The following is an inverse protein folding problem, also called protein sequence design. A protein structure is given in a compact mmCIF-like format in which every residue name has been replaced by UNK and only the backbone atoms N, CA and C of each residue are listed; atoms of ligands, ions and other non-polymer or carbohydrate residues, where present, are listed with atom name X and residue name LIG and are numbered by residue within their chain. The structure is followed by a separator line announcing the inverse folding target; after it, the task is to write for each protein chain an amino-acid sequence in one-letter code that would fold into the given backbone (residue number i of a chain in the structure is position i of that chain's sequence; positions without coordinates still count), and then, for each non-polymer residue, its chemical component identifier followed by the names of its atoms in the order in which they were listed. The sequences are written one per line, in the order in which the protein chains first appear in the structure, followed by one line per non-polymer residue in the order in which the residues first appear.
data_IF_138317355370
#
_entry.id   IF_138317355370
#
_cell.length_a   1.000
_cell.length_b   1.000
_cell.length_c   1.000
_cell.angle_alpha   90.00
_cell.angle_beta   90.00
_cell.angle_gamma   90.00
#
_symmetry.space_group_name_H-M   'P 1'
#
loop_
_entity.id
_entity.type
_entity.pdbx_description
1 polymer ?
#
# COMPACT_ATOMS: atom_id res chain seq x y z
N UNK A 1 26.63 3.11 14.13
CA UNK A 1 24.76 3.04 14.02
C UNK A 1 24.44 1.77 14.09
N UNK A 2 22.87 1.81 15.08
CA UNK A 2 22.35 0.87 15.35
C UNK A 2 21.32 0.28 14.34
N UNK A 3 21.54 -0.76 14.03
CA UNK A 3 20.54 -1.01 13.29
C UNK A 3 18.89 -2.08 13.65
N UNK A 4 18.25 -1.60 13.20
CA UNK A 4 16.64 -2.20 14.34
C UNK A 4 16.10 -2.99 13.24
N UNK A 5 15.71 -4.12 13.54
CA UNK A 5 14.61 -5.30 12.68
C UNK A 5 13.49 -4.90 13.11
N UNK A 6 12.53 -4.68 11.79
CA UNK A 6 10.82 -5.00 12.28
C UNK A 6 10.19 -6.10 10.93
N UNK A 7 9.54 -7.09 11.86
CA UNK A 7 8.87 -8.16 11.32
C UNK A 7 7.89 -7.34 10.52
N UNK A 8 7.60 -8.16 9.33
CA UNK A 8 6.60 -7.58 8.02
C UNK A 8 5.19 -8.07 9.06
N UNK A 9 3.63 -7.45 9.27
CA UNK A 9 2.77 -8.17 9.85
C UNK A 9 2.48 -9.42 9.18
N UNK A 10 2.28 -10.30 9.59
CA UNK A 10 1.38 -11.83 9.08
C UNK A 10 0.13 -11.84 8.80
N UNK A 11 -0.31 -12.13 7.79
CA UNK A 11 -1.54 -12.82 7.16
C UNK A 11 -2.37 -13.72 8.75
N UNK A 12 -1.96 -14.40 8.77
CA UNK A 12 -1.89 -15.81 9.98
C UNK A 12 -1.04 -16.45 10.46
N UNK A 13 -0.89 -17.38 11.73
CA UNK A 13 0.44 -18.03 11.86
C UNK A 13 0.53 -18.94 10.76
N UNK A 14 2.20 -18.78 10.64
CA UNK A 14 2.97 -19.07 9.56
C UNK A 14 2.45 -18.71 8.30
N UNK A 15 1.95 -17.62 7.77
CA UNK A 15 1.88 -17.07 6.95
C UNK A 15 2.47 -15.62 6.63
N UNK A 16 3.37 -15.51 5.82
CA UNK A 16 4.42 -14.38 5.47
C UNK A 16 4.00 -13.70 4.42
N UNK A 17 3.97 -12.23 4.38
CA UNK A 17 4.48 -11.43 3.24
C UNK A 17 5.59 -11.43 2.33
N UNK A 18 5.37 -11.44 1.14
CA UNK A 18 6.39 -11.45 -0.22
C UNK A 18 6.64 -10.16 -0.56
N UNK A 19 7.05 -9.14 0.09
CA UNK A 19 7.48 -7.97 -0.30
C UNK A 19 8.07 -7.76 -1.43
N UNK A 20 7.99 -6.85 -2.44
CA UNK A 20 8.34 -6.76 -3.55
C UNK A 20 9.67 -5.63 -3.86
N UNK A 21 8.74 -4.31 -3.82
CA UNK A 21 9.34 -3.14 -4.22
C UNK A 21 9.63 -2.39 -2.53
N UNK A 22 9.59 -1.37 -2.38
CA UNK A 22 9.79 -0.69 -1.73
C UNK A 22 10.43 0.95 -2.04
N UNK A 23 9.60 1.92 -1.76
CA UNK A 23 10.06 3.36 -1.58
C UNK A 23 9.98 4.10 -0.34
N UNK A 24 10.95 5.12 -0.53
CA UNK A 24 10.42 5.72 1.08
C UNK A 24 10.28 7.54 0.62
N UNK A 25 9.05 7.78 1.31
CA UNK A 25 8.39 9.29 1.18
C UNK A 25 9.70 10.08 1.70
N UNK A 26 10.33 10.89 0.91
CA UNK A 26 10.99 11.72 0.70
C UNK A 26 10.71 13.07 1.98
N UNK A 27 9.82 13.51 2.30
CA UNK A 27 9.70 14.55 3.28
C UNK A 27 9.28 13.70 4.96
N UNK A 28 8.78 12.76 4.76
CA UNK A 28 8.16 12.45 6.08
C UNK A 28 9.36 11.15 6.84
N UNK A 29 10.08 10.17 5.27
CA UNK A 29 10.52 9.01 5.96
C UNK A 29 9.86 7.69 6.43
N UNK A 30 8.63 7.70 5.84
CA UNK A 30 7.91 6.64 6.20
C UNK A 30 7.89 5.75 4.96
N UNK A 31 8.21 4.65 4.74
CA UNK A 31 8.75 3.42 3.78
C UNK A 31 7.42 3.03 3.52
N UNK A 32 7.23 2.69 2.78
CA UNK A 32 5.70 2.10 1.28
C UNK A 32 6.58 0.78 0.70
N UNK A 33 5.77 0.00 0.76
CA UNK A 33 6.56 -1.39 0.41
C UNK A 33 5.43 -2.05 -0.19
N UNK A 34 5.54 -2.60 -1.11
CA UNK A 34 4.41 -3.73 -2.15
C UNK A 34 4.30 -5.11 -1.72
N UNK A 35 3.39 -5.37 -1.26
CA UNK A 35 2.93 -7.08 -0.74
C UNK A 35 2.21 -8.00 -1.51
N UNK A 36 2.99 -8.77 -2.34
CA UNK A 36 2.52 -9.07 -3.54
C UNK A 36 1.69 -10.97 -3.56
N UNK A 37 1.66 -11.22 -2.35
CA UNK A 37 0.61 -12.27 -1.70
C UNK A 37 -0.19 -11.91 -1.43
N UNK A 38 -0.73 -10.60 -0.58
CA UNK A 38 -2.38 -10.45 -0.35
C UNK A 38 -2.94 -9.23 -1.40
N UNK A 39 -2.26 -8.84 -2.14
CA UNK A 39 -2.92 -7.59 -2.96
C UNK A 39 -2.62 -6.64 -2.28
N UNK A 40 -1.48 -5.75 -1.81
CA UNK A 40 -1.46 -5.00 -0.33
C UNK A 40 -0.44 -4.18 -0.88
N UNK A 41 -0.54 -2.92 -0.45
CA UNK A 41 0.64 -2.22 -0.10
C UNK A 41 0.68 -2.07 1.01
N UNK A 42 1.92 -1.72 2.09
CA UNK A 42 2.30 -1.94 3.26
C UNK A 42 2.63 -0.35 3.67
N UNK A 43 2.64 0.73 4.46
CA UNK A 43 3.62 1.63 4.91
C UNK A 43 3.74 1.31 6.51
N UNK A 44 5.15 1.57 6.41
CA UNK A 44 5.88 1.89 8.21
C UNK A 44 6.15 2.92 8.07
N UNK A 45 5.59 3.45 10.03
CA UNK A 45 6.23 4.81 9.95
C UNK A 45 7.13 4.30 10.97
N UNK A 46 8.36 4.43 10.74
CA UNK A 46 9.97 4.37 11.66
C UNK A 46 9.65 4.87 13.21
N UNK A 47 8.93 6.07 12.98
CA UNK A 47 8.86 6.96 14.93
C UNK A 47 8.01 6.16 15.48
N UNK A 48 7.75 5.42 14.82
CA UNK A 48 6.19 4.53 15.62
C UNK A 48 6.05 3.36 15.88
N UNK A 49 7.19 2.18 14.67
CA UNK A 49 7.42 1.22 14.32
C UNK A 49 5.61 0.56 14.34
N UNK A 50 5.19 1.26 13.41
CA UNK A 50 3.79 0.77 12.60
C UNK A 50 3.69 0.66 11.66
N UNK A 51 3.12 -0.60 11.20
CA UNK A 51 2.93 -1.00 9.98
C UNK A 51 1.00 -0.31 9.64
N UNK A 52 0.81 0.15 8.08
CA UNK A 52 -0.90 0.54 7.79
C UNK A 52 -0.72 -0.10 6.42
N UNK A 53 -1.88 -1.02 6.45
CA UNK A 53 -2.16 -1.80 4.90
C UNK A 53 -3.19 -1.40 4.49
N UNK A 54 -2.53 -0.89 3.12
CA UNK A 54 -3.92 -0.33 2.17
C UNK A 54 -4.18 -1.46 0.89
N UNK A 55 -5.42 -2.39 1.42
CA UNK A 55 -5.76 -3.51 0.10
C UNK A 55 -5.65 -2.84 -1.21
N UNK A 56 -5.71 -3.59 -2.58
CA UNK A 56 -5.74 -3.39 -3.85
C UNK A 56 -7.15 -3.02 -4.27
N UNK A 57 -7.23 -2.09 -4.59
CA UNK A 57 -8.81 -2.05 -5.41
C UNK A 57 -9.32 -3.29 -6.27
N UNK A 58 -8.65 -3.37 -6.80
CA UNK A 58 -8.58 -5.25 -7.57
C UNK A 58 -7.77 -6.77 -6.84
N UNK A 59 -8.59 -7.70 -7.20
CA UNK A 59 -7.40 -8.83 -6.71
C UNK A 59 -6.59 -9.13 -7.74
N UNK A 60 -5.64 -10.40 -7.09
CA UNK A 60 -4.87 -10.43 -8.28
C UNK A 60 -3.65 -9.44 -8.59
N UNK A 61 -3.54 -8.80 -7.97
CA UNK A 61 -2.59 -7.43 -8.22
C UNK A 61 -1.34 -7.71 -7.73
N UNK A 62 -0.62 -7.71 -8.74
CA UNK A 62 0.91 -7.84 -8.49
C UNK A 62 1.69 -6.13 -8.65
N UNK A 63 2.11 -5.20 -7.98
CA UNK A 63 2.26 -4.39 -7.91
C UNK A 63 3.82 -4.59 -7.97
N UNK A 64 4.69 -3.24 -8.54
CA UNK A 64 5.76 -3.28 -9.08
C UNK A 64 6.50 -1.73 -8.65
N UNK A 65 7.33 -1.15 -8.71
CA UNK A 65 8.11 -0.19 -8.36
C UNK A 65 7.37 1.05 -7.70
N UNK A 66 7.21 1.57 -6.80
CA UNK A 66 6.51 2.73 -5.94
C UNK A 66 7.06 4.24 -6.54
N UNK A 67 6.47 4.86 -7.00
CA UNK A 67 6.32 6.53 -6.98
C UNK A 67 5.39 7.54 -6.18
N UNK A 68 6.57 8.68 -5.46
CA UNK A 68 5.48 9.78 -5.03
C UNK A 68 5.22 10.24 -6.20
N UNK A 69 4.36 10.89 -6.02
CA UNK A 69 3.51 12.17 -6.84
C UNK A 69 3.37 13.37 -6.13
N UNK A 70 3.67 14.67 -7.09
CA UNK A 70 3.79 15.85 -5.96
C UNK A 70 3.04 16.31 -5.06
N UNK A 71 2.04 15.80 -5.35
CA UNK A 71 0.65 16.13 -3.87
C UNK A 71 1.02 14.88 -3.07
N UNK A 72 2.07 13.91 -2.81
CA UNK A 72 2.51 13.18 -2.38
C UNK A 72 1.50 11.73 -1.76
N UNK A 73 0.83 11.88 -3.21
CA UNK A 73 0.18 10.31 -3.35
C UNK A 73 1.24 9.30 -3.75
N UNK A 74 1.22 7.84 -3.43
CA UNK A 74 1.83 7.04 -4.00
C UNK A 74 1.52 6.31 -4.76
N UNK A 75 2.22 5.64 -6.40
CA UNK A 75 1.40 4.90 -7.15
C UNK A 75 2.42 3.74 -7.68
N UNK A 76 1.64 2.80 -8.30
CA UNK A 76 2.49 1.84 -8.59
C UNK A 76 2.15 1.33 -9.99
N UNK A 77 2.39 0.35 -11.05
CA UNK A 77 1.84 -0.17 -12.10
C UNK A 77 1.56 -1.45 -11.45
N UNK A 78 0.61 -2.25 -11.89
CA UNK A 78 -0.06 -3.62 -12.28
C UNK A 78 1.54 -4.56 -13.20
N UNK A 79 1.35 -5.82 -12.62
CA UNK A 79 2.26 -6.16 -13.61
C UNK A 79 2.08 -7.54 -14.02
N UNK A 80 0.55 -8.44 -13.93
CA UNK A 80 0.45 -9.55 -14.52
C UNK A 80 0.37 -9.46 -15.57
N UNK A 81 1.18 -10.61 -16.15
CA UNK A 81 1.01 -10.72 -17.47
C UNK A 81 0.29 -12.08 -17.99
N UNK A 82 -0.19 -12.67 -18.54
CA UNK A 82 -1.46 -11.08 -19.14
C UNK A 82 -2.30 -10.88 -18.42
N UNK A 83 -2.67 -9.59 -18.89
CA UNK A 83 -3.64 -9.18 -18.30
C UNK A 83 -5.34 -9.47 -17.64
N UNK A 84 -5.14 -9.94 -18.70
CA UNK A 84 -6.31 -11.07 -18.42
C UNK A 84 -6.81 -11.94 -16.53
N UNK A 85 -5.50 -12.35 -16.27
CA UNK A 85 -5.27 -12.75 -14.80
C UNK A 85 -5.45 -11.52 -13.74
N UNK A 86 -6.03 -10.21 -14.39
CA UNK A 86 -6.39 -9.04 -13.41
C UNK A 86 -7.91 -9.36 -13.58
N UNK A 87 -8.68 -9.30 -11.88
CA UNK A 87 -10.11 -9.21 -12.58
C UNK A 87 -11.19 -8.47 -12.92
N UNK A 88 -10.01 -7.26 -13.24
CA UNK A 88 -10.79 -6.46 -14.42
C UNK A 88 -10.37 -6.86 -16.02
N UNK A 89 -9.52 -7.55 -16.07
CA UNK A 89 -8.61 -7.76 -17.14
C UNK A 89 -7.75 -6.52 -17.92
N UNK A 90 -7.58 -5.59 -17.08
CA UNK A 90 -7.17 -4.54 -17.83
C UNK A 90 -5.64 -4.18 -16.79
N UNK A 91 -4.53 -3.55 -17.81
CA UNK A 91 -3.23 -3.06 -17.08
C UNK A 91 -3.62 -1.48 -16.52
N UNK A 92 -3.37 -1.11 -15.10
CA UNK A 92 -3.48 -0.29 -14.21
C UNK A 92 -2.69 0.01 -13.62
N UNK A 93 -2.52 1.38 -13.62
CA UNK A 93 -1.50 2.17 -12.53
C UNK A 93 -2.61 2.43 -11.40
N UNK A 94 -2.51 2.01 -10.22
CA UNK A 94 -2.88 2.38 -9.05
C UNK A 94 -2.19 3.47 -7.94
N UNK A 95 -2.99 4.01 -7.90
CA UNK A 95 -2.55 5.19 -6.29
C UNK A 95 -3.24 5.44 -5.43
N UNK A 96 -2.71 5.44 -4.36
CA UNK A 96 -3.04 5.59 -2.74
C UNK A 96 -2.51 6.81 -2.35
N UNK A 97 -3.92 7.87 -2.05
CA UNK A 97 -3.82 9.14 -1.36
C UNK A 97 -4.04 8.53 0.26
N UNK A 98 -2.53 8.42 1.02
CA UNK A 98 -2.88 8.19 2.27
C UNK A 98 -3.61 8.91 3.16
N UNK A 99 -4.07 10.28 2.84
CA UNK A 99 -4.42 11.91 3.63
C UNK A 99 -6.53 11.00 2.86
N UNK A 100 -6.48 10.42 1.85
CA UNK A 100 -8.07 10.25 1.91
C UNK A 100 -9.17 9.68 2.61
N UNK A 101 -8.47 8.80 3.18
CA UNK A 101 -9.23 8.18 3.94
C UNK A 101 -9.43 9.42 5.38
N UNK A 102 -8.78 9.74 5.85
CA UNK A 102 -8.83 11.01 6.61
C UNK A 102 -10.16 12.00 6.29
N UNK A 103 -10.18 12.41 5.22
CA UNK A 103 -11.06 13.50 4.50
C UNK A 103 -12.83 12.26 4.43
N UNK A 104 -12.32 11.11 4.03
CA UNK A 104 -13.68 9.99 3.94
C UNK A 104 -14.40 10.09 5.50
N UNK A 105 -13.42 9.70 6.17
CA UNK A 105 -13.54 9.52 7.81
C UNK A 105 -14.20 10.94 7.85
N UNK A 106 -14.08 12.23 7.95
CA UNK A 106 -14.06 12.99 7.93
C UNK A 106 -15.68 13.37 7.22
N UNK A 107 -15.83 13.00 6.27
CA UNK A 107 -17.00 13.49 5.84
C UNK A 107 -18.24 12.16 6.22
N UNK A 108 -17.81 10.95 6.48
CA UNK A 108 -19.07 10.51 6.75
C UNK A 108 -19.34 10.61 8.46
N UNK A 109 -18.17 11.31 9.26
CA UNK A 109 -18.84 11.38 10.44
C UNK A 109 -19.83 12.59 10.14
N UNK A 110 -19.80 13.86 9.59
CA UNK A 110 -20.47 15.20 8.85
C UNK A 110 -21.63 14.49 8.75
N UNK A 111 -21.60 13.56 7.90
CA UNK A 111 -23.28 13.22 7.29
C UNK A 111 -23.67 13.16 8.47
N UNK A 112 -25.14 13.49 7.97
CA UNK A 112 -26.00 13.12 9.12
C UNK A 112 -26.52 12.07 8.78
N UNK A 113 -26.46 11.34 10.54
CA UNK A 113 -26.97 10.15 10.50
C UNK A 113 -28.88 10.15 10.15
N UNK A 114 -28.68 8.89 9.10
CA UNK A 114 -29.94 8.41 9.19
C UNK A 114 -30.89 7.56 9.86
#
# INVERSE_FOLDING_TARGET
KKFETHPLPRLAPNEYEIPYALNVHPKTGEVWITANNSDRVLRFAPATARFVSYPSPTRVTFLRDLEFTADGKICSSNANLPAYAHEDHVPAFICIDPKGGEADRAFADRAPKR
#
